data_IF_790880436339
#
_entry.id   IF_790880436339
#
_cell.length_a   1.000
_cell.length_b   1.000
_cell.length_c   1.000
_cell.angle_alpha   90.00
_cell.angle_beta   90.00
_cell.angle_gamma   90.00
#
_symmetry.space_group_name_H-M   'P 1'
#
loop_
_entity.id
_entity.type
_entity.pdbx_description
1 polymer ?
#
# COMPACT_ATOMS: atom_id res chain seq x y z
N UNK A 1 30.73 3.25 12.08
CA UNK A 1 30.68 2.62 10.40
C UNK A 1 30.74 3.54 9.46
N UNK A 2 31.67 3.85 8.32
CA UNK A 2 31.91 4.18 7.22
C UNK A 2 31.33 3.94 6.06
N UNK A 3 31.41 5.07 5.33
CA UNK A 3 30.34 4.77 3.68
C UNK A 3 30.33 4.04 2.98
N UNK A 4 31.60 3.09 3.08
CA UNK A 4 31.65 1.95 2.50
C UNK A 4 30.96 0.43 3.09
N UNK A 5 30.95 0.87 4.06
CA UNK A 5 30.06 -0.25 5.35
C UNK A 5 28.59 -0.46 5.28
N UNK A 6 27.73 1.29 4.95
CA UNK A 6 26.66 1.45 4.89
C UNK A 6 26.55 1.37 3.94
N UNK A 7 26.84 1.41 2.48
CA UNK A 7 26.78 1.18 1.36
C UNK A 7 26.16 -0.56 1.29
N UNK A 8 27.18 -0.90 1.96
CA UNK A 8 26.62 -2.59 1.73
C UNK A 8 25.47 -2.87 2.26
N UNK A 9 25.39 -2.51 3.79
CA UNK A 9 24.34 -2.59 4.36
C UNK A 9 23.05 -2.08 3.99
N UNK A 10 23.08 -1.05 2.97
CA UNK A 10 22.11 0.15 2.41
C UNK A 10 21.22 -0.94 1.54
N UNK A 11 19.92 -1.51 2.35
CA UNK A 11 18.78 -1.99 1.37
C UNK A 11 18.07 -0.68 1.17
N UNK A 12 17.92 0.04 0.15
CA UNK A 12 16.68 0.75 -0.66
C UNK A 12 15.35 0.36 -0.41
N UNK A 13 15.21 1.31 1.52
CA UNK A 13 13.36 0.88 1.63
C UNK A 13 12.31 1.36 0.49
N UNK A 14 12.23 0.74 -0.27
CA UNK A 14 11.16 0.30 -1.73
C UNK A 14 9.64 0.12 -0.96
N UNK A 15 8.63 0.88 -1.05
CA UNK A 15 7.10 0.40 -0.79
C UNK A 15 7.08 0.23 -1.95
N UNK A 16 6.53 -1.17 -1.97
CA UNK A 16 5.29 -1.79 -3.21
C UNK A 16 4.20 -1.00 -3.40
N UNK A 17 3.29 -1.85 -4.43
CA UNK A 17 1.90 -1.13 -4.00
C UNK A 17 1.16 -2.38 -4.12
N UNK A 18 -0.06 -2.29 -3.09
CA UNK A 18 -1.10 -3.12 -2.91
C UNK A 18 -1.51 -4.13 -3.81
N UNK A 19 -1.04 -3.55 -4.88
CA UNK A 19 -1.42 -4.54 -6.28
C UNK A 19 -0.89 -5.64 -6.44
N UNK A 20 0.56 -5.65 -6.24
CA UNK A 20 0.99 -6.75 -6.22
C UNK A 20 0.84 -7.89 -5.19
N UNK A 21 0.01 -7.68 -4.09
CA UNK A 21 -0.59 -8.77 -3.08
C UNK A 21 -1.71 -9.32 -3.86
N UNK A 22 -1.61 -10.84 -3.68
CA UNK A 22 -2.59 -11.44 -4.54
C UNK A 22 -3.70 -11.70 -3.44
N UNK A 23 -3.87 -11.49 -2.87
CA UNK A 23 -4.89 -11.82 -1.37
C UNK A 23 -4.17 -10.99 -0.41
N UNK A 24 -5.17 -9.77 0.25
CA UNK A 24 -4.90 -9.01 1.64
C UNK A 24 -6.02 -9.62 2.76
N UNK A 25 -5.71 -9.94 4.09
CA UNK A 25 -6.37 -9.58 4.93
C UNK A 25 -7.30 -8.38 5.13
N UNK A 26 -8.48 -8.17 5.50
CA UNK A 26 -9.30 -7.12 5.40
C UNK A 26 -9.46 -6.84 7.22
N UNK A 27 -8.85 -7.52 8.07
CA UNK A 27 -8.88 -7.18 9.18
C UNK A 27 -6.88 -6.87 9.22
N UNK A 28 -6.27 -6.61 8.28
CA UNK A 28 -5.13 -5.90 8.60
C UNK A 28 -4.74 -4.66 8.75
N UNK A 29 -3.71 -4.59 10.01
CA UNK A 29 -3.61 -2.93 10.12
C UNK A 29 -2.71 -2.31 9.35
N UNK A 30 -3.55 -1.05 9.29
CA UNK A 30 -3.36 -0.15 8.21
C UNK A 30 -2.43 1.02 8.72
N UNK A 31 -1.63 1.24 8.26
CA UNK A 31 -0.09 2.84 8.84
C UNK A 31 -0.14 3.52 8.57
N UNK A 32 -0.57 4.76 9.03
CA UNK A 32 -0.32 5.88 7.93
C UNK A 32 0.67 6.68 8.79
N UNK A 33 1.49 7.78 7.62
CA UNK A 33 2.64 8.38 8.13
C UNK A 33 2.80 9.52 6.88
N UNK A 34 3.69 10.72 7.67
CA UNK A 34 4.14 11.39 6.81
C UNK A 34 5.09 11.42 6.17
N UNK A 35 5.72 11.61 5.43
CA UNK A 35 6.73 11.69 4.71
C UNK A 35 7.45 12.56 3.99
N UNK A 36 8.67 12.89 3.37
CA UNK A 36 8.80 13.97 2.57
C UNK A 36 9.21 13.57 1.20
N UNK A 37 8.97 13.83 0.20
CA UNK A 37 9.05 13.46 -1.26
C UNK A 37 10.49 14.08 -1.87
N UNK A 38 10.52 14.12 -2.64
CA UNK A 38 12.55 14.45 -3.37
C UNK A 38 12.30 15.63 -3.64
N UNK A 39 10.87 16.64 -3.69
CA UNK A 39 11.09 18.02 -3.25
C UNK A 39 11.01 18.90 -2.02
N UNK A 40 11.09 17.75 -1.19
CA UNK A 40 10.93 18.70 0.21
C UNK A 40 9.41 18.78 0.72
N UNK A 41 8.54 18.48 -0.08
CA UNK A 41 6.97 18.75 0.77
C UNK A 41 6.78 17.67 1.24
N UNK A 42 5.52 17.36 2.53
CA UNK A 42 5.29 16.56 3.24
C UNK A 42 4.42 15.41 1.95
N UNK A 43 4.18 14.47 2.21
CA UNK A 43 2.96 14.35 1.64
C UNK A 43 2.63 12.86 2.52
N UNK A 44 1.52 12.84 2.96
CA UNK A 44 0.62 11.74 3.68
C UNK A 44 0.51 9.90 3.11
N UNK A 45 1.30 9.26 3.48
CA UNK A 45 1.37 7.91 2.95
C UNK A 45 0.03 6.84 3.80
N UNK A 46 -0.77 5.72 3.04
CA UNK A 46 -0.98 5.03 4.01
C UNK A 46 -0.34 3.75 3.50
N UNK A 47 -0.01 3.14 4.90
CA UNK A 47 0.37 1.62 4.13
C UNK A 47 -0.17 0.20 5.21
N UNK A 48 0.42 -1.18 4.49
CA UNK A 48 0.48 -2.03 5.21
C UNK A 48 2.02 -2.83 5.40
N UNK A 49 2.07 -3.58 6.02
CA UNK A 49 3.22 -4.20 6.43
C UNK A 49 2.96 -6.18 6.34
N UNK A 50 3.46 -6.50 4.93
CA UNK A 50 3.24 -8.16 5.09
C UNK A 50 4.98 -8.26 4.41
N UNK A 51 5.32 -9.78 5.61
CA UNK A 51 6.65 -10.40 5.39
C UNK A 51 7.98 -9.25 5.16
N UNK A 52 7.65 -8.15 6.55
CA UNK A 52 8.01 -7.00 6.82
C UNK A 52 8.64 -5.83 5.37
N UNK A 53 7.99 -5.95 4.49
CA UNK A 53 7.62 -5.12 3.06
C UNK A 53 6.51 -4.19 3.48
N UNK A 54 6.80 -2.75 3.47
CA UNK A 54 5.81 -2.04 3.26
C UNK A 54 4.83 -2.24 2.01
N UNK A 55 3.48 -1.92 2.06
CA UNK A 55 2.85 -1.91 0.59
C UNK A 55 1.63 -0.54 0.62
N UNK A 56 1.81 0.13 -0.27
CA UNK A 56 1.04 1.55 -0.26
C UNK A 56 -0.30 0.94 -0.55
N UNK A 57 -1.17 1.51 0.16
CA UNK A 57 -2.51 1.98 0.35
C UNK A 57 -3.04 2.95 -0.48
N UNK A 58 -3.61 2.96 -1.77
CA UNK A 58 -4.40 4.17 -1.56
C UNK A 58 -5.51 4.39 -1.60
N UNK A 59 -5.77 6.13 -0.93
CA UNK A 59 -6.95 6.34 -0.69
C UNK A 59 -8.16 5.24 -1.14
N UNK A 60 -8.24 5.48 -2.52
CA UNK A 60 -9.54 4.80 -2.92
C UNK A 60 -9.55 3.36 -3.44
N UNK A 61 -8.69 2.76 -2.78
CA UNK A 61 -9.02 1.17 -2.25
C UNK A 61 -9.62 1.20 -1.28
N UNK A 62 -9.82 2.21 0.20
CA UNK A 62 -9.67 2.01 1.56
C UNK A 62 -11.52 2.85 1.04
N UNK A 63 -11.69 3.54 0.37
CA UNK A 63 -13.11 3.67 -0.08
C UNK A 63 -13.88 2.42 -0.72
N UNK A 64 -13.46 2.17 -1.47
CA UNK A 64 -13.93 1.00 -2.01
C UNK A 64 -13.76 -0.08 -1.10
N UNK A 65 -13.10 -0.94 -0.49
CA UNK A 65 -12.96 -1.59 0.83
C UNK A 65 -14.45 -1.36 1.60
N UNK A 66 -14.38 -0.32 2.24
CA UNK A 66 -15.59 0.18 3.35
C UNK A 66 -17.12 -0.02 2.31
N UNK A 67 -17.19 0.21 1.11
CA UNK A 67 -18.44 -0.33 0.32
C UNK A 67 -18.43 -1.96 0.03
N UNK A 68 -17.38 -2.52 -0.14
CA UNK A 68 -17.54 -4.10 -0.03
C UNK A 68 -17.86 -4.45 0.93
N UNK A 69 -17.46 -4.18 2.74
CA UNK A 69 -17.58 -4.33 3.83
C UNK A 69 -19.10 -4.24 4.44
N UNK A 70 -19.34 -2.70 3.55
CA UNK A 70 -20.96 -2.31 4.12
C UNK A 70 -21.75 -3.55 3.07
N UNK A 71 -21.71 -3.72 1.95
CA UNK A 71 -22.22 -4.71 1.18
C UNK A 71 -21.72 -6.05 1.57
N UNK A 72 -20.98 -6.55 2.13
CA UNK A 72 -20.71 -7.78 2.76
C UNK A 72 -19.51 -8.09 3.63
N UNK A 73 -20.20 -8.08 5.19
CA UNK A 73 -20.20 -7.64 6.30
C UNK A 73 -18.81 -8.73 6.83
N UNK A 74 -19.10 -10.28 6.16
CA UNK A 74 -18.37 -11.36 6.82
C UNK A 74 -16.60 -11.86 5.64
N UNK A 75 -16.18 -10.47 5.09
CA UNK A 75 -15.23 -10.42 3.67
C UNK A 75 -14.25 -10.53 4.71
N UNK A 76 -13.38 -11.50 4.62
CA UNK A 76 -12.09 -11.90 5.35
C UNK A 76 -11.40 -11.65 4.74
N UNK A 77 -10.87 -11.49 3.43
CA UNK A 77 -9.77 -11.22 2.34
C UNK A 77 -10.50 -10.47 0.74
N UNK A 78 -9.79 -9.61 0.49
CA UNK A 78 -9.70 -8.85 -0.90
C UNK A 78 -8.25 -9.24 -1.89
N UNK A 79 -8.46 -8.63 -3.40
CA UNK A 79 -7.73 -8.41 -3.61
C UNK A 79 -7.82 -6.86 -4.23
N UNK A 80 -6.79 -5.98 -4.90
CA UNK A 80 -6.87 -5.01 -5.11
C UNK A 80 -5.61 -5.70 -6.54
N UNK A 81 -6.84 -4.62 -7.98
CA UNK A 81 -6.44 -4.23 -9.45
C UNK A 81 -5.95 -3.06 -9.73
N UNK A 82 -5.33 -2.94 -10.61
CA UNK A 82 -4.79 -1.66 -11.16
C UNK A 82 -5.17 -2.01 -12.14
N UNK A 83 -5.91 -0.72 -13.17
CA UNK A 83 -6.31 -1.11 -14.55
C UNK A 83 -5.56 1.29 -15.09
N UNK A 84 -4.82 1.53 -15.99
CA UNK A 84 -4.47 2.32 -16.68
C UNK A 84 -3.15 2.66 -16.08
N UNK A 85 -2.48 3.95 -16.31
CA UNK A 85 -1.55 4.91 -16.03
C UNK A 85 -1.20 6.07 -15.97
N UNK A 86 -0.51 6.62 -14.97
CA UNK A 86 -0.28 7.89 -14.77
C UNK A 86 -1.74 8.71 -14.06
N UNK A 87 -2.06 9.51 -14.65
CA UNK A 87 -3.24 10.16 -14.42
C UNK A 87 -4.56 9.29 -14.99
N UNK A 88 -4.86 8.36 -15.19
CA UNK A 88 -5.79 7.41 -15.71
C UNK A 88 -5.34 5.99 -15.35
N UNK A 89 -4.97 5.91 -13.62
CA UNK A 89 -5.14 4.78 -12.82
C UNK A 89 -6.29 5.27 -12.31
N UNK A 90 -6.78 3.62 -12.22
CA UNK A 90 -7.68 3.23 -11.62
C UNK A 90 -7.32 1.89 -10.45
N UNK A 91 -7.97 1.92 -9.41
CA UNK A 91 -7.65 0.45 -8.75
C UNK A 91 -9.37 0.39 -8.71
N UNK A 92 -9.01 -1.08 -8.26
CA UNK A 92 -10.35 -1.97 -8.41
C UNK A 92 -10.25 -3.27 -6.89
N UNK A 93 -11.09 -3.10 -5.70
CA UNK A 93 -11.35 -3.96 -4.93
C UNK A 93 -11.83 -5.04 -5.27
N UNK A 94 -11.44 -6.66 -5.16
CA UNK A 94 -12.16 -7.27 -5.54
C UNK A 94 -12.11 -8.19 -4.25
N UNK A 95 -13.39 -8.39 -3.50
CA UNK A 95 -13.69 -9.49 -2.22
C UNK A 95 -13.20 -10.76 -3.01
N UNK A 96 -12.38 -11.74 -2.14
CA UNK A 96 -12.17 -13.15 -2.00
C UNK A 96 -12.81 -13.79 -1.42
#
# INVERSE_FOLDING_TARGET
MNIKEFAKTYEPKGMGNITELEVVRADIEIKEEDRTDQNHEPYHVMFIVVDSKEYRVPSSVVTQLKAVIEAKPDVVTFKVTKTGEGKGTKYQVIPL
#
